data_IF_259631321080
#
_entry.id   IF_259631321080
#
_cell.length_a   1.000
_cell.length_b   1.000
_cell.length_c   1.000
_cell.angle_alpha   90.00
_cell.angle_beta   90.00
_cell.angle_gamma   90.00
#
_symmetry.space_group_name_H-M   'P 1'
#
loop_
_entity.id
_entity.type
_entity.pdbx_description
1 polymer ?
#
# COMPACT_ATOMS: atom_id res chain seq x y z
N UNK A 1 -0.60 -8.85 -17.52
CA UNK A 1 -0.28 -8.46 -16.41
C UNK A 1 -1.30 -8.14 -15.84
N UNK A 2 -1.26 -7.94 -14.36
CA UNK A 2 -2.55 -7.79 -13.15
C UNK A 2 -1.88 -6.61 -12.52
N UNK A 3 -3.34 -5.28 -13.14
CA UNK A 3 -3.05 -4.41 -12.10
C UNK A 3 -3.20 -4.03 -11.00
N UNK A 4 -2.39 -3.57 -9.59
CA UNK A 4 -2.61 -3.75 -8.13
C UNK A 4 -2.64 -2.76 -7.61
N UNK A 5 -3.28 -2.10 -6.59
CA UNK A 5 -3.28 -0.70 -5.98
C UNK A 5 -2.21 -1.47 -4.53
N UNK A 6 -1.71 -0.98 -4.32
CA UNK A 6 -0.87 -1.21 -2.92
C UNK A 6 -1.25 0.25 -1.82
N UNK A 7 -1.85 -0.27 -0.86
CA UNK A 7 -2.66 0.60 0.19
C UNK A 7 -2.04 0.15 1.03
N UNK A 8 -1.37 1.51 1.45
CA UNK A 8 0.05 1.70 2.69
C UNK A 8 -1.17 2.54 4.16
N UNK A 9 -1.14 1.76 4.60
CA UNK A 9 -1.57 2.31 5.96
C UNK A 9 -1.26 2.28 7.08
N UNK A 10 -1.15 3.17 8.76
CA UNK A 10 0.05 2.96 9.50
C UNK A 10 0.57 1.78 9.92
N UNK A 11 -0.26 0.60 9.89
CA UNK A 11 0.12 -0.94 10.54
C UNK A 11 0.11 -2.31 9.49
N UNK A 12 -0.48 -1.56 8.48
CA UNK A 12 -0.99 -2.62 7.30
C UNK A 12 -0.81 -2.23 5.85
N UNK A 13 -0.43 -3.32 4.98
CA UNK A 13 -0.64 -2.78 3.53
C UNK A 13 -1.32 -3.89 3.03
N UNK A 14 -1.97 -3.35 2.24
CA UNK A 14 -2.77 -4.01 1.29
C UNK A 14 -2.51 -4.28 -0.20
N UNK A 15 -2.75 -5.49 -0.65
CA UNK A 15 -2.73 -5.56 -2.10
C UNK A 15 -4.17 -5.54 -2.74
N UNK A 16 -4.93 -4.76 -3.55
CA UNK A 16 -6.04 -4.81 -4.46
C UNK A 16 -6.31 -5.25 -4.97
N UNK A 17 -6.67 -5.53 -6.30
CA UNK A 17 -7.04 -5.50 -7.18
C UNK A 17 -7.88 -4.11 -8.09
N UNK A 18 -7.08 -4.10 -8.89
CA UNK A 18 -7.39 -2.47 -9.51
C UNK A 18 -9.02 -2.04 -10.11
N UNK A 19 -9.55 -3.52 -10.91
CA UNK A 19 -10.64 -3.44 -11.24
C UNK A 19 -11.72 -3.54 -10.35
N UNK A 20 -11.15 -4.66 -9.09
CA UNK A 20 -12.94 -5.59 -8.63
C UNK A 20 -12.55 -4.69 -7.15
N UNK A 21 -11.62 -4.57 -7.03
CA UNK A 21 -11.27 -3.94 -5.29
C UNK A 21 -11.14 -5.27 -4.43
N UNK A 22 -10.97 -6.04 -5.22
CA UNK A 22 -10.94 -7.34 -4.06
C UNK A 22 -9.67 -7.16 -3.56
N UNK A 23 -9.71 -7.67 -1.79
CA UNK A 23 -8.01 -7.59 -1.45
C UNK A 23 -7.42 -9.19 -1.81
N UNK A 24 -6.33 -9.12 -2.84
CA UNK A 24 -5.83 -10.26 -2.42
C UNK A 24 -4.71 -10.44 -1.75
N UNK A 25 -4.34 -9.83 -1.18
CA UNK A 25 -3.17 -9.69 0.21
C UNK A 25 -3.19 -8.58 0.79
N UNK A 26 -2.77 -9.20 2.35
CA UNK A 26 -2.59 -8.19 3.61
C UNK A 26 -1.30 -8.50 4.23
N UNK A 27 -0.77 -7.41 4.34
CA UNK A 27 0.82 -7.92 5.67
C UNK A 27 0.26 -6.59 6.10
N UNK A 28 0.74 -6.95 7.74
CA UNK A 28 0.62 -6.22 8.71
C UNK A 28 2.05 -6.66 10.24
N UNK A 29 2.17 -5.00 10.39
CA UNK A 29 3.42 -4.81 10.90
C UNK A 29 3.71 -3.72 11.45
N UNK A 30 5.04 -3.39 12.22
CA UNK A 30 4.99 -2.41 12.83
C UNK A 30 6.21 -1.26 11.86
N UNK A 31 6.67 -2.00 10.77
CA UNK A 31 7.61 -0.81 9.94
C UNK A 31 6.95 -0.89 8.92
N UNK A 32 6.34 0.72 8.32
CA UNK A 32 5.31 0.75 7.34
C UNK A 32 6.52 0.50 5.42
N UNK A 33 8.13 0.95 6.02
CA UNK A 33 8.65 0.76 4.67
C UNK A 33 8.99 -0.88 4.66
N UNK A 34 9.20 -1.69 5.90
CA UNK A 34 9.77 -3.12 5.57
C UNK A 34 8.48 -3.60 4.87
N UNK A 35 7.38 -3.44 5.19
CA UNK A 35 5.50 -3.98 4.58
C UNK A 35 5.43 -3.60 3.46
N UNK A 36 5.81 -2.46 2.59
CA UNK A 36 5.62 -2.15 1.22
C UNK A 36 6.66 -2.70 0.45
N UNK A 37 7.59 -2.83 0.91
CA UNK A 37 8.85 -3.82 0.22
C UNK A 37 8.52 -4.87 0.35
N UNK A 38 7.86 -5.60 1.22
CA UNK A 38 7.43 -6.95 1.18
C UNK A 38 6.27 -6.88 -0.05
N UNK A 39 5.52 -6.11 0.10
CA UNK A 39 4.32 -6.09 -0.94
C UNK A 39 4.84 -6.17 -2.39
N UNK A 40 5.74 -5.36 -2.64
CA UNK A 40 6.06 -5.36 -4.21
C UNK A 40 6.64 -6.01 -4.32
N UNK A 41 7.67 -7.07 -3.45
CA UNK A 41 8.43 -8.11 -3.73
C UNK A 41 7.37 -9.19 -4.46
N UNK A 42 6.22 -9.18 -3.54
CA UNK A 42 5.36 -10.62 -4.39
C UNK A 42 4.26 -10.15 -5.37
N UNK A 43 4.13 -8.83 -5.95
CA UNK A 43 3.36 -8.67 -6.89
C UNK A 43 4.28 -8.81 -8.02
N UNK A 44 5.86 -8.26 -7.70
CA UNK A 44 6.82 -8.89 -8.60
C UNK A 44 6.72 -10.14 -9.03
N UNK A 45 6.46 -11.01 -8.05
CA UNK A 45 6.87 -12.39 -8.10
C UNK A 45 5.68 -13.16 -8.70
N UNK A 46 4.29 -12.00 -8.54
CA UNK A 46 3.03 -12.88 -9.30
C UNK A 46 3.01 -12.59 -10.58
N UNK A 47 3.79 -11.59 -11.05
CA UNK A 47 3.54 -10.58 -12.27
C UNK A 47 2.46 -9.40 -12.19
N UNK A 48 2.24 -9.01 -11.21
CA UNK A 48 1.67 -7.92 -11.18
C UNK A 48 2.64 -6.50 -11.16
N UNK A 49 1.41 -5.46 -11.97
CA UNK A 49 1.80 -4.10 -11.81
C UNK A 49 1.39 -3.27 -10.95
N UNK A 50 2.19 -2.98 -9.91
CA UNK A 50 1.85 -2.72 -8.69
C UNK A 50 1.90 -0.70 -8.56
N UNK A 51 0.82 -0.27 -8.60
CA UNK A 51 0.29 1.00 -7.99
C UNK A 51 0.51 1.37 -6.53
N UNK A 52 1.82 1.96 -5.79
CA UNK A 52 1.33 2.52 -4.20
C UNK A 52 0.20 3.63 -4.35
N UNK A 53 -0.14 3.47 -3.35
CA UNK A 53 -1.21 4.34 -2.43
C UNK A 53 -1.15 4.92 -1.61
N UNK A 54 -0.55 5.86 -0.64
CA UNK A 54 -0.33 5.80 0.53
C UNK A 54 -1.84 6.52 0.89
N UNK A 55 -2.54 5.94 2.04
CA UNK A 55 -3.61 6.35 2.91
C UNK A 55 -3.14 7.89 3.45
N UNK A 56 -4.11 9.16 2.90
CA UNK A 56 -3.62 10.00 3.61
C UNK A 56 -3.87 10.19 4.81
N UNK A 57 -2.91 10.50 5.81
CA UNK A 57 -3.01 11.06 7.41
C UNK A 57 -3.95 12.27 7.64
N UNK A 58 -5.13 12.62 7.70
CA UNK A 58 -6.02 13.35 8.29
C UNK A 58 -5.72 13.86 9.63
N UNK A 59 -4.59 14.83 9.42
CA UNK A 59 -3.92 15.31 10.57
C UNK A 59 -2.44 15.75 10.71
N UNK A 60 -1.83 15.51 9.20
CA UNK A 60 -0.40 15.81 8.66
C UNK A 60 -0.31 17.89 8.85
N UNK A 61 -0.06 18.06 10.64
CA UNK A 61 -0.11 19.08 10.89
C UNK A 61 -0.19 20.23 9.87
N UNK A 62 -1.05 21.29 10.47
CA UNK A 62 -1.24 22.82 10.44
C UNK A 62 -0.29 23.41 11.21
N UNK A 63 0.79 22.91 11.72
CA UNK A 63 1.77 23.69 11.76
C UNK A 63 3.05 24.37 10.55
N UNK A 64 2.52 25.94 10.82
CA UNK A 64 2.87 26.68 9.93
C UNK A 64 2.34 26.95 8.72
N UNK A 65 1.04 27.80 9.14
CA UNK A 65 0.06 28.84 8.58
C UNK A 65 0.52 29.87 9.17
N UNK A 66 2.05 30.25 8.37
CA UNK A 66 2.24 32.41 9.84
C UNK A 66 2.34 33.13 8.21
#
# INVERSE_FOLDING_TARGET
MTNVLVYVKSDEVLTVDAETGEILRRISGCHRDLLVSQALFYCRNAGEVPNIVYQREEGACTAYQK
#
